data_IF_551219143501
#
_entry.id   IF_551219143501
#
_cell.length_a   1.000
_cell.length_b   1.000
_cell.length_c   1.000
_cell.angle_alpha   90.00
_cell.angle_beta   90.00
_cell.angle_gamma   90.00
#
_symmetry.space_group_name_H-M   'P 1'
#
loop_
_entity.id
_entity.type
_entity.pdbx_description
1 polymer ?
#
# COMPACT_ATOMS: atom_id res chain seq x y z
N UNK A 1 29.63 -17.47 -2.94
CA UNK A 1 28.49 -17.57 -1.40
C UNK A 1 28.73 -16.91 -0.71
N UNK A 2 27.83 -15.69 0.10
CA UNK A 2 28.60 -14.74 1.00
C UNK A 2 27.62 -15.37 2.44
N UNK A 3 28.46 -16.64 2.88
CA UNK A 3 27.99 -17.22 4.65
C UNK A 3 27.03 -15.93 5.32
N UNK A 4 27.06 -14.38 4.92
CA UNK A 4 26.36 -13.18 5.75
C UNK A 4 25.17 -13.40 5.52
N UNK A 5 24.53 -13.46 4.27
CA UNK A 5 23.33 -13.58 3.58
C UNK A 5 22.41 -14.74 3.99
N UNK A 6 23.17 -15.29 4.77
CA UNK A 6 21.80 -16.61 4.83
C UNK A 6 21.84 -16.40 6.23
N UNK A 7 22.84 -15.89 7.20
CA UNK A 7 22.91 -15.34 8.50
C UNK A 7 21.73 -14.44 9.00
N UNK A 8 21.48 -13.40 8.05
CA UNK A 8 21.08 -12.35 8.08
C UNK A 8 19.35 -12.67 7.34
N UNK A 9 19.28 -14.03 6.43
CA UNK A 9 17.83 -13.97 6.50
C UNK A 9 17.25 -14.31 7.64
N UNK A 10 18.00 -15.57 7.98
CA UNK A 10 17.27 -16.55 9.51
C UNK A 10 16.71 -15.37 10.56
N UNK A 11 17.86 -14.27 10.87
CA UNK A 11 17.32 -13.39 12.12
C UNK A 11 15.73 -12.23 12.02
N UNK A 12 15.73 -12.20 10.57
CA UNK A 12 14.31 -11.21 10.58
C UNK A 12 12.88 -12.13 10.29
N UNK A 13 13.28 -13.10 9.67
CA UNK A 13 11.90 -13.90 8.73
C UNK A 13 10.34 -14.40 9.92
N UNK A 14 9.98 -13.94 9.67
CA UNK A 14 8.57 -14.35 10.36
C UNK A 14 8.43 -15.61 10.76
N UNK A 15 7.66 -15.55 12.29
CA UNK A 15 7.68 -16.86 11.86
C UNK A 15 6.38 -17.80 11.26
N UNK A 16 5.61 -17.16 10.75
CA UNK A 16 4.55 -17.44 10.03
C UNK A 16 5.78 -17.90 8.37
N UNK A 17 6.30 -17.05 7.97
CA UNK A 17 7.27 -17.71 6.48
C UNK A 17 7.43 -19.10 7.09
N UNK A 18 8.11 -19.24 8.00
CA UNK A 18 9.12 -20.29 8.07
C UNK A 18 8.32 -21.53 8.37
N UNK A 19 6.68 -21.71 9.09
CA UNK A 19 5.48 -22.38 9.39
C UNK A 19 5.38 -22.86 7.73
N UNK A 20 4.93 -21.70 6.97
CA UNK A 20 4.43 -22.20 5.77
C UNK A 20 5.63 -23.03 4.64
N UNK A 21 6.75 -22.61 4.82
CA UNK A 21 7.84 -23.10 4.00
C UNK A 21 8.47 -24.45 4.49
N UNK A 22 8.32 -24.89 5.76
CA UNK A 22 8.16 -25.73 6.29
C UNK A 22 6.81 -26.93 5.89
N UNK A 23 5.78 -26.72 6.06
CA UNK A 23 4.63 -26.82 5.67
C UNK A 23 4.60 -27.83 3.94
N UNK A 24 5.54 -26.85 3.33
CA UNK A 24 5.39 -26.83 1.86
C UNK A 24 6.05 -28.09 1.34
N UNK A 25 6.89 -28.50 2.54
CA UNK A 25 8.85 -28.99 2.09
C UNK A 25 8.27 -30.52 2.64
N UNK A 26 7.55 -30.30 4.20
CA UNK A 26 6.82 -31.79 4.64
C UNK A 26 5.44 -32.07 4.54
N UNK A 27 5.12 -32.13 3.06
CA UNK A 27 4.27 -33.04 2.65
C UNK A 27 3.59 -34.34 3.14
N UNK A 28 4.46 -34.71 3.72
CA UNK A 28 4.23 -36.18 4.57
C UNK A 28 3.35 -36.03 6.03
N UNK A 29 3.74 -34.65 6.72
CA UNK A 29 3.46 -34.09 7.84
C UNK A 29 3.68 -34.88 9.25
N UNK A 30 5.24 -35.28 8.92
CA UNK A 30 5.53 -36.29 9.91
C UNK A 30 6.60 -35.76 11.04
N UNK A 31 7.11 -34.10 11.16
CA UNK A 31 7.35 -32.87 11.72
C UNK A 31 8.94 -33.42 11.46
N UNK A 32 9.54 -33.84 10.85
CA UNK A 32 11.33 -34.43 10.34
C UNK A 32 11.33 -33.61 9.47
N UNK A 33 12.35 -33.37 9.12
CA UNK A 33 12.98 -32.73 7.89
C UNK A 33 14.21 -33.73 7.57
N UNK A 34 14.40 -34.84 6.46
CA UNK A 34 15.86 -35.14 5.96
C UNK A 34 16.36 -33.81 5.37
N UNK A 35 17.52 -34.27 4.96
CA UNK A 35 18.53 -33.46 4.16
C UNK A 35 18.01 -32.93 3.28
N UNK A 36 17.08 -33.81 2.19
CA UNK A 36 17.25 -33.34 1.13
C UNK A 36 15.86 -32.09 1.46
N UNK A 37 15.09 -32.78 2.26
CA UNK A 37 14.00 -31.63 2.29
C UNK A 37 14.34 -30.48 2.97
N UNK A 38 15.67 -30.28 3.61
CA UNK A 38 15.97 -29.48 4.28
C UNK A 38 16.66 -28.16 3.17
N UNK A 39 17.64 -28.77 2.49
CA UNK A 39 17.88 -28.35 1.06
C UNK A 39 17.24 -27.53 0.78
N UNK A 40 15.83 -28.23 -0.27
CA UNK A 40 15.15 -27.61 -0.72
C UNK A 40 14.24 -26.81 0.05
N UNK A 41 13.80 -26.70 1.35
CA UNK A 41 13.51 -25.69 2.61
C UNK A 41 14.38 -24.27 2.30
N UNK A 42 15.93 -24.88 2.45
CA UNK A 42 16.76 -23.55 2.22
C UNK A 42 16.95 -22.84 0.80
N UNK A 43 16.85 -23.99 -0.29
CA UNK A 43 16.75 -23.04 -1.61
C UNK A 43 15.44 -22.55 -1.70
N UNK A 44 13.93 -22.83 -1.56
CA UNK A 44 13.00 -22.06 -0.87
C UNK A 44 13.07 -20.48 -0.45
N UNK A 45 13.48 -20.91 1.11
CA UNK A 45 14.07 -19.56 1.44
C UNK A 45 14.89 -18.43 0.71
N UNK A 46 15.83 -18.92 0.24
CA UNK A 46 16.76 -18.14 -0.74
C UNK A 46 16.41 -17.81 -1.68
N UNK A 47 15.19 -18.63 -2.64
CA UNK A 47 14.79 -18.16 -3.89
C UNK A 47 13.43 -17.13 -3.53
N UNK A 48 12.73 -17.19 -1.99
CA UNK A 48 11.83 -16.24 -1.70
C UNK A 48 12.37 -14.95 -1.16
N UNK A 49 13.73 -15.20 -0.90
CA UNK A 49 14.36 -14.25 -0.01
C UNK A 49 13.72 -14.08 1.01
N UNK A 50 13.15 -14.85 1.43
CA UNK A 50 12.38 -14.84 2.97
C UNK A 50 10.84 -14.41 2.87
N UNK A 51 10.41 -14.33 1.95
CA UNK A 51 8.69 -13.91 1.90
C UNK A 51 7.90 -15.58 1.79
N UNK A 52 6.99 -15.40 1.81
CA UNK A 52 5.94 -16.47 1.88
C UNK A 52 5.69 -16.81 0.19
N UNK A 53 4.48 -17.79 0.08
CA UNK A 53 4.60 -18.23 -1.85
C UNK A 53 3.40 -17.73 -2.59
N UNK A 54 3.04 -16.75 -1.49
CA UNK A 54 1.79 -15.76 -1.72
C UNK A 54 2.06 -14.78 -2.18
N UNK A 55 3.05 -14.15 -1.08
CA UNK A 55 3.77 -12.46 -1.47
C UNK A 55 4.54 -13.03 -2.33
N UNK A 56 5.80 -13.62 -2.57
CA UNK A 56 6.41 -13.84 -3.57
C UNK A 56 6.16 -13.86 -5.09
N UNK A 57 4.88 -14.72 -5.04
CA UNK A 57 4.01 -14.85 -6.52
C UNK A 57 3.55 -13.22 -6.78
N UNK A 58 2.86 -12.44 -5.95
CA UNK A 58 2.42 -11.68 -6.12
C UNK A 58 3.80 -10.33 -6.40
N UNK A 59 4.49 -9.91 -5.51
CA UNK A 59 5.85 -9.64 -6.13
C UNK A 59 6.16 -9.89 -7.93
N UNK A 60 6.43 -10.48 -7.79
CA UNK A 60 6.77 -11.18 -9.63
C UNK A 60 5.99 -10.89 -10.39
N UNK A 61 4.38 -10.72 -10.18
CA UNK A 61 3.62 -10.33 -10.76
C UNK A 61 3.57 -8.55 -11.05
N UNK A 62 3.92 -8.25 -10.16
CA UNK A 62 3.86 -6.78 -10.08
C UNK A 62 5.07 -6.71 -10.45
N UNK A 63 6.52 -7.05 -10.52
CA UNK A 63 7.87 -7.46 -11.37
C UNK A 63 7.14 -7.08 -12.99
N UNK A 64 6.56 -8.21 -13.26
CA UNK A 64 6.39 -8.34 -14.75
C UNK A 64 5.00 -7.38 -15.23
N UNK A 65 4.54 -6.97 -14.32
CA UNK A 65 3.57 -5.66 -14.80
C UNK A 65 4.49 -4.70 -14.95
N UNK A 66 5.55 -4.42 -14.34
CA UNK A 66 6.22 -3.08 -14.39
C UNK A 66 7.21 -2.95 -15.57
N UNK A 67 7.93 -4.35 -15.73
CA UNK A 67 8.81 -5.08 -16.67
C UNK A 67 8.72 -4.90 -18.21
N UNK A 68 7.99 -3.78 -18.93
CA UNK A 68 6.75 -4.02 -19.96
C UNK A 68 7.95 -4.19 -21.28
N UNK A 69 9.26 -3.75 -21.10
CA UNK A 69 9.94 -4.60 -22.35
C UNK A 69 10.44 -6.16 -22.08
N UNK A 70 10.24 -6.58 -21.05
CA UNK A 70 10.34 -7.89 -20.09
C UNK A 70 11.90 -7.97 -20.49
N UNK A 71 13.10 -6.78 -20.13
CA UNK A 71 14.37 -6.32 -19.97
C UNK A 71 14.79 -7.41 -19.01
N UNK A 72 13.90 -7.94 -17.94
CA UNK A 72 14.04 -8.74 -16.72
C UNK A 72 14.78 -7.60 -15.42
N UNK A 73 14.75 -6.37 -15.85
CA UNK A 73 15.13 -5.16 -15.08
C UNK A 73 14.02 -4.66 -14.64
N UNK A 74 13.66 -3.42 -13.35
CA UNK A 74 13.22 -2.27 -13.42
C UNK A 74 14.29 -1.24 -12.55
N UNK A 75 13.77 0.15 -13.05
CA UNK A 75 14.90 1.44 -12.57
C UNK A 75 14.12 1.64 -10.96
N UNK A 76 14.86 2.33 -10.67
CA UNK A 76 14.63 3.38 -9.35
C UNK A 76 12.81 4.22 -9.20
N UNK A 77 12.41 4.38 -10.27
CA UNK A 77 11.44 5.19 -10.45
C UNK A 77 10.06 4.38 -10.45
N UNK A 78 10.42 3.06 -11.28
CA UNK A 78 9.39 1.46 -11.39
C UNK A 78 9.32 1.02 -9.80
N UNK A 79 10.40 1.13 -9.39
CA UNK A 79 10.51 0.39 -7.97
C UNK A 79 9.54 1.33 -7.06
N UNK A 80 9.65 2.98 -7.15
CA UNK A 80 9.03 3.19 -6.10
C UNK A 80 7.51 3.17 -6.63
N UNK A 81 7.06 2.99 -7.95
CA UNK A 81 5.67 3.23 -8.20
C UNK A 81 5.29 2.21 -8.04
N UNK A 82 6.24 0.70 -8.08
CA UNK A 82 5.88 -0.75 -7.64
C UNK A 82 5.15 -0.59 -5.61
N UNK A 83 6.07 0.01 -5.12
CA UNK A 83 6.40 0.25 -3.60
C UNK A 83 4.86 1.15 -3.62
N UNK A 84 4.52 2.03 -4.10
CA UNK A 84 3.38 2.83 -4.02
C UNK A 84 2.30 1.59 -4.40
N UNK A 85 2.42 0.82 -5.96
CA UNK A 85 1.20 -0.14 -6.13
C UNK A 85 0.74 -1.14 -4.81
N UNK A 86 2.12 -1.56 -4.03
CA UNK A 86 2.14 -2.29 -3.02
C UNK A 86 1.74 -1.86 -1.70
N UNK A 87 1.27 -0.36 -1.63
CA UNK A 87 0.47 0.04 -0.35
C UNK A 87 1.55 0.53 0.95
N UNK A 88 2.84 0.46 0.13
CA UNK A 88 3.82 1.01 1.17
C UNK A 88 3.40 2.30 1.07
N UNK A 89 3.87 3.17 2.59
CA UNK A 89 3.46 4.82 2.80
C UNK A 89 5.50 4.70 3.00
N UNK A 90 6.05 5.02 1.73
CA UNK A 90 7.28 5.00 1.47
C UNK A 90 8.13 6.45 0.83
N UNK A 91 8.65 7.43 1.22
CA UNK A 91 8.79 8.47 0.71
C UNK A 91 10.11 7.85 -0.19
N UNK A 92 10.61 8.98 -1.55
CA UNK A 92 11.65 9.09 -1.97
C UNK A 92 13.10 8.96 -1.18
N UNK A 93 12.88 9.99 -0.07
CA UNK A 93 14.40 10.11 0.95
C UNK A 93 14.75 8.49 1.83
N UNK A 94 13.34 7.99 2.27
CA UNK A 94 13.75 6.78 2.90
C UNK A 94 14.38 5.52 1.73
N UNK A 95 13.35 5.62 0.54
CA UNK A 95 14.17 4.83 -0.35
C UNK A 95 15.28 5.09 -0.72
N UNK A 96 16.19 6.32 -0.96
CA UNK A 96 17.48 6.28 -1.65
C UNK A 96 18.47 5.36 -0.40
N UNK A 97 18.81 5.37 1.01
CA UNK A 97 19.39 4.59 1.56
C UNK A 97 19.08 3.18 1.55
N UNK A 98 18.40 2.99 1.18
CA UNK A 98 17.30 1.29 1.11
C UNK A 98 18.29 0.59 -0.26
N UNK A 99 18.16 1.74 -1.59
CA UNK A 99 18.46 0.79 -2.97
C UNK A 99 20.40 1.14 -2.48
N UNK A 100 20.80 2.02 -1.85
CA UNK A 100 22.06 2.45 -1.70
C UNK A 100 22.63 0.61 -0.72
N UNK A 101 22.23 0.26 0.05
CA UNK A 101 22.48 -1.09 1.00
C UNK A 101 22.08 -2.17 0.34
N UNK A 102 21.50 -1.87 -0.60
CA UNK A 102 20.80 -3.48 -1.29
C UNK A 102 21.97 -3.74 -2.39
N UNK A 103 22.96 -3.27 -2.95
CA UNK A 103 24.41 -2.89 -3.23
C UNK A 103 23.69 -3.12 -5.05
N UNK A 104 22.17 -2.38 -5.28
CA UNK A 104 21.90 -1.90 -6.55
C UNK A 104 23.09 -0.93 -7.16
N UNK A 105 23.90 -1.40 -7.96
CA UNK A 105 24.69 -1.27 -8.68
C UNK A 105 24.46 0.31 -9.15
N UNK A 106 25.49 1.26 -9.67
CA UNK A 106 25.39 2.59 -10.11
C UNK A 106 24.72 2.58 -12.10
N UNK A 107 24.65 1.33 -12.00
CA UNK A 107 23.62 1.58 -13.37
C UNK A 107 22.00 1.76 -13.05
N UNK A 108 21.73 1.90 -11.77
CA UNK A 108 20.20 2.68 -11.84
C UNK A 108 19.21 1.40 -12.51
N UNK A 109 19.33 0.31 -12.16
CA UNK A 109 18.38 -1.07 -12.93
C UNK A 109 18.51 -2.14 -11.88
N UNK A 110 17.33 -2.56 -11.63
CA UNK A 110 17.30 -3.76 -10.50
C UNK A 110 16.84 -5.04 -11.40
N UNK A 111 17.83 -6.13 -11.13
CA UNK A 111 17.23 -7.58 -11.48
C UNK A 111 15.85 -7.93 -10.32
N UNK A 112 15.81 -9.36 -11.00
CA UNK A 112 14.81 -9.82 -10.21
C UNK A 112 14.96 -10.26 -8.86
N UNK A 113 16.26 -10.61 -8.56
CA UNK A 113 16.65 -11.07 -7.32
C UNK A 113 17.37 -10.03 -6.40
N UNK A 114 17.75 -8.71 -6.99
CA UNK A 114 17.62 -7.48 -6.66
C UNK A 114 16.55 -6.70 -6.00
N UNK A 115 15.42 -6.85 -7.41
CA UNK A 115 14.21 -6.68 -6.58
C UNK A 115 13.34 -7.11 -5.22
N UNK A 116 13.53 -8.33 -5.05
CA UNK A 116 13.82 -9.58 -3.75
C UNK A 116 14.07 -8.74 -2.53
N UNK A 117 15.58 -8.44 -3.05
CA UNK A 117 16.22 -8.14 -2.00
C UNK A 117 15.78 -6.45 -1.38
N UNK A 118 15.78 -6.05 -2.23
CA UNK A 118 15.02 -4.61 -1.87
C UNK A 118 14.09 -4.62 -1.16
N UNK A 119 13.44 -5.36 -1.64
CA UNK A 119 11.44 -5.42 -1.20
C UNK A 119 11.89 -5.50 0.70
N UNK A 120 12.51 -6.86 0.84
CA UNK A 120 12.77 -6.84 2.18
C UNK A 120 13.16 -6.31 2.95
N UNK A 121 14.57 -5.19 2.50
CA UNK A 121 15.21 -3.93 2.86
C UNK A 121 13.82 -3.07 3.12
N UNK A 122 12.95 -2.84 2.73
CA UNK A 122 12.02 -2.18 2.90
C UNK A 122 11.49 -2.70 4.15
N UNK A 123 10.88 -3.59 4.21
CA UNK A 123 10.15 -4.73 5.07
C UNK A 123 10.78 -4.31 6.46
N UNK A 124 12.23 -4.55 6.19
CA UNK A 124 13.06 -4.77 6.95
C UNK A 124 12.96 -2.72 8.03
N UNK A 125 13.07 -1.84 6.72
CA UNK A 125 13.03 -0.67 6.99
C UNK A 125 12.40 0.27 7.92
N UNK A 126 10.65 -0.20 7.26
CA UNK A 126 9.21 -0.01 7.95
C UNK A 126 9.31 -0.79 9.08
N UNK A 127 9.85 -2.03 9.24
CA UNK A 127 9.27 -2.53 10.76
C UNK A 127 10.33 -2.24 11.36
N UNK A 128 11.50 -1.34 11.10
CA UNK A 128 12.12 -0.26 12.21
C UNK A 128 11.79 0.73 12.96
N UNK A 129 10.68 1.22 11.54
CA UNK A 129 9.92 2.48 11.82
C UNK A 129 9.04 2.00 13.08
N UNK A 130 8.25 1.12 12.46
CA UNK A 130 7.18 0.42 13.61
C UNK A 130 7.97 0.28 14.58
N UNK A 131 8.93 -0.01 14.65
CA UNK A 131 9.13 -0.71 16.27
C UNK A 131 10.18 0.70 17.21
N UNK A 132 10.31 2.39 16.60
CA UNK A 132 10.49 3.19 17.01
C UNK A 132 9.19 3.81 17.60
N UNK A 133 8.27 3.68 16.78
CA UNK A 133 7.39 4.53 16.93
C UNK A 133 6.51 3.75 17.78
N UNK A 134 6.81 2.02 18.26
CA UNK A 134 6.50 1.55 19.33
C UNK A 134 6.92 1.90 20.39
N UNK A 135 8.29 2.07 20.50
CA UNK A 135 9.05 2.30 21.80
C UNK A 135 8.92 3.67 22.31
N UNK A 136 8.42 4.53 21.57
CA UNK A 136 7.92 5.98 22.05
C UNK A 136 6.46 6.44 22.63
N UNK A 137 5.93 5.18 21.93
CA UNK A 137 4.43 5.17 22.35
C UNK A 137 4.14 4.17 23.95
N UNK A 138 4.45 3.08 23.64
CA UNK A 138 4.22 2.22 24.56
C UNK A 138 5.62 2.32 25.71
N UNK A 139 5.64 3.17 26.68
CA UNK A 139 6.57 3.91 27.50
C UNK A 139 7.08 2.73 28.40
N UNK A 140 7.05 0.89 28.67
CA UNK A 140 8.24 0.39 28.96
C UNK A 140 7.93 -1.41 28.06
N UNK A 141 8.93 -1.58 27.88
CA UNK A 141 8.81 -3.30 27.53
C UNK A 141 8.57 -4.07 28.61
N UNK A 142 7.42 -4.37 29.15
CA UNK A 142 7.05 -5.44 30.10
C UNK A 142 7.52 -7.12 29.17
N UNK A 143 8.59 -7.42 29.46
CA UNK A 143 8.75 -8.95 28.94
C UNK A 143 9.27 -9.09 27.40
N UNK A 144 10.47 -7.77 26.75
CA UNK A 144 10.49 -7.88 25.36
C UNK A 144 9.67 -7.68 24.35
N UNK A 145 7.70 -8.07 24.73
CA UNK A 145 7.29 -7.83 23.68
C UNK A 145 6.63 -6.74 23.58
N UNK A 146 7.13 -5.99 22.59
CA UNK A 146 6.25 -4.13 22.58
C UNK A 146 4.76 -4.59 22.24
N UNK A 147 4.03 -3.88 22.91
CA UNK A 147 2.40 -4.30 22.95
C UNK A 147 1.91 -2.99 22.68
N UNK A 148 1.07 -2.65 21.66
CA UNK A 148 0.42 -1.67 21.42
C UNK A 148 -1.18 -1.52 22.03
N UNK A 149 -1.80 -0.59 22.21
CA UNK A 149 -3.31 -1.02 22.34
C UNK A 149 -3.63 0.33 21.53
N UNK A 150 -5.03 -1.21 21.21
CA UNK A 150 -5.61 -0.79 19.76
C UNK A 150 -5.85 0.85 19.51
N UNK A 151 -6.20 1.37 20.60
CA UNK A 151 -6.26 2.96 20.40
C UNK A 151 -5.37 3.83 19.60
N UNK A 152 -3.93 3.15 20.07
CA UNK A 152 -2.99 4.03 19.12
C UNK A 152 -2.38 3.71 17.82
N UNK A 153 -3.32 2.69 17.15
CA UNK A 153 -2.64 2.17 16.27
C UNK A 153 -3.06 3.28 15.25
N UNK A 154 -3.83 4.18 15.26
CA UNK A 154 -4.13 5.63 14.38
C UNK A 154 -2.89 6.35 14.41
N UNK A 155 -2.36 6.75 15.66
CA UNK A 155 -0.67 7.44 15.88
C UNK A 155 0.36 6.47 14.93
N UNK A 156 0.41 5.10 15.16
CA UNK A 156 0.84 4.44 14.17
C UNK A 156 1.15 4.67 12.94
N UNK A 157 0.06 4.87 12.12
CA UNK A 157 -0.03 4.95 10.65
C UNK A 157 0.11 6.49 10.03
N UNK A 158 -0.78 7.06 11.03
CA UNK A 158 0.31 8.48 10.89
C UNK A 158 1.42 8.69 10.77
N UNK A 159 2.39 8.07 11.77
CA UNK A 159 3.85 7.65 11.95
C UNK A 159 4.05 7.49 10.89
N UNK A 160 3.73 6.47 10.07
CA UNK A 160 3.94 5.73 9.21
C UNK A 160 3.61 6.52 7.72
N UNK A 161 3.18 7.04 7.92
CA UNK A 161 2.93 7.91 6.64
C UNK A 161 1.78 7.48 5.69
N UNK A 162 1.03 6.97 6.50
CA UNK A 162 -0.71 6.38 6.37
C UNK A 162 -1.22 7.57 6.57
N UNK A 163 -1.83 8.52 5.53
CA UNK A 163 -2.47 10.01 5.70
C UNK A 163 -3.84 10.04 5.69
N UNK A 164 -4.82 8.92 5.01
CA UNK A 164 -5.99 8.49 4.83
C UNK A 164 -6.43 7.56 5.88
N UNK A 165 -6.35 7.46 7.33
CA UNK A 165 -6.95 6.56 8.37
C UNK A 165 -8.39 6.62 8.93
N UNK A 166 -9.01 5.77 8.24
CA UNK A 166 -10.42 5.55 9.10
C UNK A 166 -10.49 4.75 10.27
N UNK A 167 -10.47 5.73 11.31
CA UNK A 167 -11.00 4.20 12.92
C UNK A 167 -11.72 3.28 12.74
N UNK A 168 -12.69 3.46 11.88
CA UNK A 168 -13.76 2.07 11.84
C UNK A 168 -13.27 1.68 10.35
N UNK A 169 -12.19 2.11 9.04
CA UNK A 169 -11.47 1.29 8.42
C UNK A 169 -10.43 0.19 8.93
N UNK A 170 -10.21 0.66 10.35
CA UNK A 170 -8.60 0.10 10.63
C UNK A 170 -9.83 -0.93 11.46
N UNK A 171 -10.60 -1.01 12.09
CA UNK A 171 -11.68 -1.84 13.09
C UNK A 171 -11.41 -2.78 12.23
N UNK A 172 -12.09 -2.73 11.21
CA UNK A 172 -12.64 -3.62 9.99
C UNK A 172 -11.73 -4.86 9.66
N UNK A 173 -10.55 -3.70 8.86
CA UNK A 173 -9.34 -4.44 9.04
C UNK A 173 -8.89 -5.52 10.30
N UNK A 174 -9.14 -4.59 10.83
CA UNK A 174 -8.46 -5.75 12.28
C UNK A 174 -9.55 -6.97 12.67
N UNK A 175 -10.37 -6.96 11.98
CA UNK A 175 -11.30 -8.08 12.21
C UNK A 175 -11.25 -9.03 11.40
N UNK A 176 -10.90 -8.82 10.11
CA UNK A 176 -10.37 -9.78 9.23
C UNK A 176 -9.40 -10.46 9.14
N UNK A 177 -8.38 -9.23 10.02
CA UNK A 177 -6.87 -10.07 10.32
C UNK A 177 -6.79 -10.95 11.33
N UNK A 178 -7.92 -11.06 11.98
CA UNK A 178 -8.27 -11.98 13.09
C UNK A 178 -7.71 -11.85 14.34
N UNK A 179 -8.00 -10.12 14.36
CA UNK A 179 -7.67 -9.65 15.69
C UNK A 179 -8.73 -9.31 16.80
N UNK A 180 -9.70 -9.54 16.01
CA UNK A 180 -11.05 -9.50 16.87
C UNK A 180 -11.16 -9.49 18.82
N UNK A 181 -11.00 -8.27 19.31
CA UNK A 181 -11.27 -8.14 20.76
C UNK A 181 -10.02 -8.37 21.09
N UNK A 182 -9.16 -8.49 20.90
CA UNK A 182 -7.52 -8.01 21.29
C UNK A 182 -7.60 -6.62 21.78
N UNK A 183 -7.36 -6.38 22.61
CA UNK A 183 -7.00 -4.89 23.46
C UNK A 183 -5.89 -4.39 22.99
N UNK A 184 -4.86 -5.54 23.41
CA UNK A 184 -3.03 -5.05 23.06
C UNK A 184 -2.95 -5.86 21.80
N UNK A 185 -1.86 -5.05 20.84
CA UNK A 185 -1.81 -5.72 19.44
C UNK A 185 0.22 -5.74 19.20
N UNK A 186 0.80 -7.17 19.47
CA UNK A 186 2.54 -6.75 18.83
C UNK A 186 2.70 -6.86 17.44
N UNK A 187 3.99 -7.05 17.61
CA UNK A 187 4.20 -6.61 16.33
C UNK A 187 4.13 -7.39 15.14
N UNK A 188 3.54 -8.79 15.56
CA UNK A 188 3.41 -9.69 14.27
C UNK A 188 1.51 -9.58 14.29
N UNK A 189 1.17 -8.89 15.02
CA UNK A 189 -0.84 -8.57 15.44
C UNK A 189 -0.93 -7.30 14.16
N UNK A 190 0.02 -6.48 14.51
CA UNK A 190 0.59 -4.54 14.06
C UNK A 190 0.32 -5.18 12.63
N UNK A 191 1.27 -6.51 11.95
CA UNK A 191 1.85 -6.30 10.52
C UNK A 191 0.39 -7.25 9.84
N UNK A 192 0.27 -8.13 10.32
CA UNK A 192 -1.15 -8.55 9.56
C UNK A 192 -2.15 -7.83 9.72
N UNK A 193 -2.30 -6.49 10.49
CA UNK A 193 -3.23 -5.19 10.11
C UNK A 193 -2.89 -5.04 9.02
N UNK A 194 -1.66 -4.49 9.00
CA UNK A 194 -1.42 -3.51 8.06
C UNK A 194 -1.33 -4.37 6.51
N UNK A 195 -1.12 -5.52 6.63
CA UNK A 195 -1.03 -6.10 5.51
C UNK A 195 -2.73 -5.87 4.91
N UNK A 196 -3.55 -5.97 5.81
CA UNK A 196 -5.30 -6.49 5.34
C UNK A 196 -5.55 -4.86 5.06
N UNK A 197 -5.35 -4.18 5.82
CA UNK A 197 -5.25 -2.26 5.06
C UNK A 197 -4.63 -1.90 4.09
N UNK A 198 -3.82 -2.38 4.11
CA UNK A 198 -3.21 -2.21 1.92
C UNK A 198 -3.68 -2.44 1.43
N UNK A 199 -4.62 -4.28 1.90
CA UNK A 199 -4.96 -4.95 0.81
C UNK A 199 -7.05 -4.41 0.65
N UNK A 200 -6.98 -3.65 1.75
CA UNK A 200 -8.55 -2.32 1.14
C UNK A 200 -7.96 -1.61 0.70
N UNK A 201 -6.84 -0.95 0.52
CA UNK A 201 -6.24 0.49 0.14
C UNK A 201 -7.29 1.57 1.34
N UNK A 202 -7.12 0.95 2.73
CA UNK A 202 -7.57 1.52 3.53
C UNK A 202 -8.98 2.32 3.53
N UNK A 203 -9.75 1.76 2.97
CA UNK A 203 -10.90 1.46 2.91
C UNK A 203 -12.01 1.24 4.05
N UNK A 204 -13.37 1.61 4.13
CA UNK A 204 -14.52 1.19 4.80
C UNK A 204 -14.83 -0.32 3.74
N UNK A 205 -15.61 -1.39 4.28
CA UNK A 205 -16.60 -2.09 4.05
C UNK A 205 -17.28 -1.58 2.85
N UNK A 206 -18.43 -0.52 3.40
CA UNK A 206 -19.14 -0.08 2.89
C UNK A 206 -18.65 0.90 1.53
N UNK A 207 -17.40 1.22 1.57
CA UNK A 207 -16.99 2.18 0.44
C UNK A 207 -16.44 1.26 -0.62
N UNK A 208 -15.58 -0.34 -0.26
CA UNK A 208 -15.61 -1.28 -1.13
C UNK A 208 -16.57 -1.71 -1.70
N UNK A 209 -17.44 -2.33 -1.07
CA UNK A 209 -18.84 -2.82 -1.61
C UNK A 209 -19.63 -1.60 -2.24
N UNK A 210 -19.35 -0.52 -2.23
CA UNK A 210 -19.82 0.68 -3.56
C UNK A 210 -19.16 0.58 -4.41
N UNK A 211 -18.14 0.88 -4.65
CA UNK A 211 -16.75 0.74 -5.34
C UNK A 211 -17.25 -0.80 -6.23
N UNK A 212 -17.14 -2.12 -5.16
CA UNK A 212 -17.21 -3.11 -6.10
C UNK A 212 -18.63 -2.81 -6.92
N UNK A 213 -19.76 -2.50 -6.57
CA UNK A 213 -20.62 -2.27 -7.07
C UNK A 213 -20.51 -1.21 -7.94
N UNK A 214 -20.27 -0.18 -8.01
CA UNK A 214 -20.20 0.95 -9.31
C UNK A 214 -19.34 0.39 -10.39
N UNK A 215 -17.88 -1.01 -9.96
CA UNK A 215 -17.65 -1.34 -11.20
C UNK A 215 -18.33 -2.22 -11.87
N UNK A 216 -19.38 -3.64 -11.03
CA UNK A 216 -20.13 -4.05 -11.82
C UNK A 216 -21.44 -4.00 -12.28
N UNK A 217 -22.26 -2.72 -12.30
CA UNK A 217 -22.79 -2.21 -13.11
C UNK A 217 -22.38 -1.43 -14.56
N UNK A 218 -21.09 -1.35 -13.88
CA UNK A 218 -20.38 -0.39 -15.39
C UNK A 218 -19.72 -1.68 -16.51
N UNK A 219 -19.58 -2.09 -15.95
CA UNK A 219 -19.04 -3.47 -16.72
C UNK A 219 -19.81 -4.75 -17.59
N UNK A 220 -20.01 -3.87 -18.68
CA UNK A 220 -21.17 -4.09 -19.76
C UNK A 220 -20.98 -4.76 -20.32
N UNK A 221 -19.93 -5.46 -20.90
CA UNK A 221 -19.56 -6.59 -21.69
C UNK A 221 -18.94 -7.70 -20.90
N UNK A 222 -19.30 -7.49 -19.56
CA UNK A 222 -18.93 -9.44 -18.63
C UNK A 222 -18.08 -9.19 -18.60
N UNK A 223 -16.81 -8.43 -18.80
CA UNK A 223 -15.42 -8.98 -19.29
C UNK A 223 -14.97 -9.13 -18.00
N UNK A 224 -15.07 -8.57 -17.20
CA UNK A 224 -14.54 -8.43 -15.38
C UNK A 224 -13.48 -7.64 -15.53
N UNK A 225 -13.59 -6.53 -16.32
CA UNK A 225 -12.49 -5.33 -16.73
C UNK A 225 -13.11 -4.15 -16.92
N UNK A 226 -13.09 -2.86 -16.67
CA UNK A 226 -13.82 -1.96 -17.02
C UNK A 226 -12.67 -1.39 -18.56
N UNK A 227 -13.24 -1.12 -19.48
CA UNK A 227 -12.63 -0.32 -20.79
C UNK A 227 -12.75 0.91 -20.40
N UNK A 228 -11.77 1.97 -21.12
CA UNK A 228 -11.34 3.64 -21.40
C UNK A 228 -13.00 4.66 -21.08
N UNK A 229 -14.11 3.95 -21.89
CA UNK A 229 -15.19 4.34 -21.82
C UNK A 229 -16.38 4.00 -20.40
N UNK A 230 -16.02 2.74 -20.01
CA UNK A 230 -16.95 2.51 -18.63
C UNK A 230 -16.02 3.14 -17.39
N UNK A 231 -14.95 3.07 -17.60
CA UNK A 231 -13.87 3.73 -16.25
C UNK A 231 -14.96 5.39 -15.52
N UNK A 232 -14.91 5.83 -17.16
CA UNK A 232 -15.62 7.13 -16.12
C UNK A 232 -17.25 7.67 -16.31
N UNK A 233 -17.64 6.47 -16.36
CA UNK A 233 -19.15 6.05 -15.96
C UNK A 233 -19.38 5.77 -14.84
N UNK A 234 -18.30 4.56 -14.10
CA UNK A 234 -17.78 3.71 -12.82
C UNK A 234 -17.60 5.31 -12.01
N UNK A 235 -17.12 5.76 -12.12
CA UNK A 235 -16.24 7.37 -11.29
C UNK A 235 -17.34 7.93 -11.32
N UNK A 236 -18.19 8.46 -12.48
CA UNK A 236 -19.32 9.49 -12.07
C UNK A 236 -20.68 8.49 -11.23
N UNK A 237 -20.70 7.15 -10.87
CA UNK A 237 -22.30 6.40 -10.41
C UNK A 237 -21.16 6.46 -8.98
N UNK A 238 -19.69 6.55 -9.00
CA UNK A 238 -19.12 6.89 -7.46
C UNK A 238 -19.22 8.58 -7.18
N UNK A 239 -20.05 9.38 -7.73
CA UNK A 239 -20.08 10.57 -8.04
C UNK A 239 -18.85 11.82 -7.83
N UNK A 240 -17.64 11.69 -8.57
CA UNK A 240 -16.89 11.81 -9.21
C UNK A 240 -17.01 12.85 -10.65
N UNK A 241 -17.21 13.71 -10.82
CA UNK A 241 -16.87 14.44 -11.93
C UNK A 241 -15.39 14.77 -12.26
N UNK A 242 -14.48 14.01 -12.98
CA UNK A 242 -13.38 14.14 -13.49
C UNK A 242 -13.35 14.40 -14.72
N UNK A 243 -12.44 15.48 -15.02
CA UNK A 243 -11.84 15.65 -16.38
C UNK A 243 -11.38 14.63 -17.12
N UNK A 244 -11.51 14.69 -18.72
CA UNK A 244 -10.72 13.65 -19.38
C UNK A 244 -9.17 13.61 -19.49
N UNK A 245 -8.87 14.64 -19.22
CA UNK A 245 -7.21 14.69 -18.69
C UNK A 245 -7.21 14.05 -17.03
N UNK A 246 -7.68 14.86 -16.04
CA UNK A 246 -6.96 13.97 -15.22
C UNK A 246 -7.38 12.96 -14.77
N UNK A 247 -8.62 12.29 -15.57
CA UNK A 247 -8.94 10.73 -15.73
C UNK A 247 -7.71 9.66 -16.04
N UNK A 248 -7.81 10.60 -17.60
CA UNK A 248 -6.46 9.76 -18.49
C UNK A 248 -5.00 9.85 -17.54
N UNK A 249 -4.89 10.60 -16.74
CA UNK A 249 -3.34 10.64 -15.99
C UNK A 249 -3.25 9.74 -14.81
N UNK A 250 -4.91 9.72 -14.23
CA UNK A 250 -4.87 8.63 -13.42
C UNK A 250 -4.92 7.32 -13.65
N UNK A 251 -5.53 7.28 -14.57
CA UNK A 251 -5.28 5.86 -15.75
C UNK A 251 -4.05 5.50 -15.88
N UNK A 252 -3.00 6.06 -16.09
CA UNK A 252 -2.05 5.58 -16.59
C UNK A 252 -1.12 5.63 -15.43
N UNK A 253 -1.63 5.75 -14.07
CA UNK A 253 -0.85 5.69 -12.97
C UNK A 253 -1.22 3.72 -12.25
N UNK A 254 -2.51 3.37 -12.54
CA UNK A 254 -3.21 2.33 -12.25
C UNK A 254 -3.26 1.69 -13.28
N UNK A 255 -3.06 1.50 -14.79
CA UNK A 255 -3.17 0.99 -15.88
C UNK A 255 -1.82 0.61 -16.12
N UNK A 256 -0.66 -0.36 -15.07
CA UNK A 256 0.41 -0.72 -15.24
C UNK A 256 1.06 -1.11 -16.21
N UNK A 257 0.14 -2.20 -17.05
CA UNK A 257 0.32 -3.19 -17.80
C UNK A 257 -0.09 -2.93 -19.24
N UNK A 258 -0.54 -1.94 -19.11
CA UNK A 258 -0.84 -0.89 -20.63
C UNK A 258 -1.94 -1.66 -21.30
N UNK A 259 -2.74 -2.35 -20.23
CA UNK A 259 -4.34 -3.24 -21.24
C UNK A 259 -5.17 -2.27 -21.43
N UNK A 260 -5.33 -0.97 -21.15
CA UNK A 260 -6.18 -0.28 -21.59
C UNK A 260 -7.50 -0.48 -20.71
N UNK A 261 -7.54 -1.57 -19.92
CA UNK A 261 -8.60 -2.17 -19.40
C UNK A 261 -8.11 -2.04 -17.72
N UNK A 262 -9.36 -1.82 -16.78
CA UNK A 262 -8.79 -2.43 -15.45
C UNK A 262 -9.82 -2.86 -14.66
N UNK A 263 -8.93 -3.52 -14.23
CA UNK A 263 -9.03 -4.85 -13.12
C UNK A 263 -10.11 -4.17 -11.79
N UNK A 264 -10.76 -4.81 -10.52
CA UNK A 264 -10.97 -4.22 -10.00
C UNK A 264 -10.30 -3.59 -8.82
N UNK A 265 -8.91 -4.64 -8.63
CA UNK A 265 -8.05 -3.80 -7.48
C UNK A 265 -7.06 -2.66 -8.32
N UNK A 266 -7.16 -2.08 -9.84
CA UNK A 266 -7.15 -1.30 -10.18
C UNK A 266 -7.94 -0.14 -10.53
N UNK A 267 -8.72 -0.50 -10.18
CA UNK A 267 -10.25 0.52 -10.47
C UNK A 267 -10.02 1.05 -8.43
N UNK A 268 -9.98 0.17 -7.67
CA UNK A 268 -10.22 0.38 -6.16
C UNK A 268 -9.06 1.43 -6.06
N UNK A 269 -7.65 0.80 -6.53
CA UNK A 269 -6.53 1.90 -6.52
C UNK A 269 -6.82 3.43 -7.34
N UNK A 270 -7.73 3.36 -8.28
CA UNK A 270 -7.75 4.62 -8.65
C UNK A 270 -8.97 5.03 -7.67
N UNK A 271 -9.61 5.09 -7.00
CA UNK A 271 -10.75 5.83 -6.70
C UNK A 271 -9.95 6.04 -5.16
N UNK A 272 -8.82 5.39 -5.04
CA UNK A 272 -7.82 5.64 -3.62
C UNK A 272 -7.15 6.96 -4.07
N UNK A 273 -7.10 6.62 -4.98
CA UNK A 273 -5.79 8.36 -5.68
C UNK A 273 -7.09 9.71 -5.61
N UNK A 274 -7.85 9.08 -6.18
CA UNK A 274 -8.82 10.29 -6.59
C UNK A 274 -9.24 10.86 -5.00
N UNK A 275 -9.98 10.18 -3.79
CA UNK A 275 -9.62 10.61 -2.76
C UNK A 275 -8.49 11.09 -2.32
N UNK A 276 -7.31 10.65 -2.24
CA UNK A 276 -5.89 11.42 -1.36
C UNK A 276 -5.78 12.89 -2.21
N UNK A 277 -6.16 12.78 -3.73
CA UNK A 277 -6.26 14.02 -4.53
C UNK A 277 -7.68 15.10 -3.48
N UNK A 278 -8.64 14.54 -3.53
CA UNK A 278 -9.50 15.24 -3.06
C UNK A 278 -9.18 15.83 -1.36
N UNK A 279 -8.65 14.94 -0.82
CA UNK A 279 -7.70 15.26 0.54
C UNK A 279 -7.05 16.68 0.28
N UNK A 280 -6.14 16.40 0.04
CA UNK A 280 -5.34 17.52 -0.54
C UNK A 280 -5.60 18.78 -0.74
N UNK A 281 -6.69 18.39 -1.71
CA UNK A 281 -7.70 19.81 -2.49
C UNK A 281 -8.02 20.49 -0.91
N UNK A 282 -8.99 19.45 -0.24
CA UNK A 282 -9.57 20.18 0.84
C UNK A 282 -8.66 20.48 1.85
N UNK A 283 -6.94 19.94 2.57
CA UNK A 283 -6.88 20.77 3.45
C UNK A 283 -6.16 22.09 2.74
N UNK A 284 -5.74 22.18 1.50
CA UNK A 284 -5.15 22.87 1.06
C UNK A 284 -6.00 24.52 0.95
N UNK A 285 -7.28 24.13 0.36
CA UNK A 285 -8.67 25.15 0.74
C UNK A 285 -8.79 25.45 2.05
N UNK A 286 -8.77 24.40 3.20
CA UNK A 286 -8.51 24.85 4.51
C UNK A 286 -7.76 25.82 4.90
N UNK A 287 -6.14 25.20 4.85
CA UNK A 287 -5.34 26.06 4.80
C UNK A 287 -5.39 27.45 4.55
N UNK A 288 -5.62 27.83 3.33
CA UNK A 288 -5.63 29.04 2.74
C UNK A 288 -6.82 30.50 3.10
N UNK A 289 -7.54 29.20 4.38
CA UNK A 289 -8.87 30.37 4.86
C UNK A 289 -8.23 30.13 6.93
N UNK A 290 -7.35 29.60 6.87
CA UNK A 290 -6.94 29.47 8.24
C UNK A 290 -5.73 29.51 7.92
N UNK A 291 -4.51 31.00 7.57
CA UNK A 291 -3.85 31.26 7.89
C UNK A 291 -2.41 31.36 9.26
N UNK A 292 -3.66 31.27 9.70
CA UNK A 292 -3.10 31.30 11.58
C UNK A 292 -3.22 29.65 12.03
N UNK A 293 -3.21 28.50 11.10
CA UNK A 293 -3.28 27.55 11.83
C UNK A 293 -3.81 26.96 12.72
N UNK A 294 -5.23 27.66 13.42
CA UNK A 294 -6.09 27.57 14.61
C UNK A 294 -6.73 26.39 14.13
N UNK A 295 -7.07 25.28 13.10
CA UNK A 295 -7.70 24.68 12.66
C UNK A 295 -8.79 24.34 13.10
N UNK A 296 -9.38 25.77 12.80
CA UNK A 296 -11.14 26.14 12.91
C UNK A 296 -11.06 27.12 11.65
N UNK A 297 -12.33 27.00 10.57
CA UNK A 297 -12.92 28.25 10.00
C UNK A 297 -14.06 28.57 10.39
N UNK A 298 -14.73 29.49 9.59
CA UNK A 298 -15.81 30.10 9.92
C UNK A 298 -16.95 29.58 8.86
N UNK A 299 -18.15 29.05 8.98
CA UNK A 299 -18.90 28.10 8.31
C UNK A 299 -18.69 29.45 6.72
N UNK A 300 -18.64 30.66 7.02
CA UNK A 300 -18.99 31.91 5.51
C UNK A 300 -17.56 31.17 5.16
N UNK A 301 -16.67 31.11 5.78
CA UNK A 301 -15.22 30.64 4.77
C UNK A 301 -14.95 29.13 4.21
N UNK A 302 -16.04 28.23 4.98
CA UNK A 302 -15.84 26.99 4.71
C UNK A 302 -17.02 27.06 3.33
N UNK A 303 -18.09 27.83 3.01
CA UNK A 303 -18.77 28.03 2.28
C UNK A 303 -18.04 28.61 0.44
N UNK A 304 -17.41 29.71 1.17
CA UNK A 304 -16.57 29.87 0.29
C UNK A 304 -15.05 29.12 -0.36
N UNK A 305 -14.53 28.30 0.38
CA UNK A 305 -13.57 26.94 -0.01
C UNK A 305 -14.63 26.37 -0.53
N UNK A 306 -15.40 25.71 -0.60
CA UNK A 306 -16.26 25.00 -0.91
C UNK A 306 -16.77 25.53 -2.79
N UNK A 307 -16.50 26.83 -2.66
CA UNK A 307 -17.20 27.75 -4.04
C UNK A 307 -15.39 27.13 -4.83
N UNK A 308 -14.48 27.70 -4.06
CA UNK A 308 -13.56 28.18 -4.46
C UNK A 308 -12.68 26.25 -5.14
N UNK A 309 -13.67 25.31 -4.81
CA UNK A 309 -13.03 23.87 -5.53
C UNK A 309 -14.13 23.13 -6.12
N UNK A 310 -15.28 24.26 -6.69
CA UNK A 310 -16.20 24.27 -7.40
C UNK A 310 -17.15 23.22 -7.26
N UNK A 311 -17.54 23.11 -5.98
CA UNK A 311 -19.41 23.03 -5.50
C UNK A 311 -19.90 24.19 -5.85
N UNK A 312 -20.87 24.00 -6.94
CA UNK A 312 -22.07 25.04 -7.62
C UNK A 312 -23.22 24.33 -7.24
N UNK A 313 -24.05 25.00 -6.53
CA UNK A 313 -25.12 25.48 -6.39
C UNK A 313 -26.24 24.14 -7.43
N UNK A 314 -26.34 23.80 -8.62
CA UNK A 314 -26.89 22.53 -9.33
C UNK A 314 -26.23 21.13 -9.40
N UNK A 315 -25.19 21.09 -9.12
CA UNK A 315 -24.70 19.63 -9.67
C UNK A 315 -23.59 19.41 -8.13
N UNK A 316 -24.64 18.09 -7.95
CA UNK A 316 -24.24 17.46 -6.80
C UNK A 316 -22.95 16.58 -7.23
N UNK A 317 -22.52 16.39 -7.86
CA UNK A 317 -20.99 15.71 -8.47
C UNK A 317 -19.84 16.88 -8.37
N UNK A 318 -18.69 16.35 -7.47
CA UNK A 318 -17.34 16.81 -7.03
C UNK A 318 -16.58 17.12 -8.72
N UNK A 319 -17.18 18.09 -8.85
CA UNK A 319 -16.11 18.82 -10.44
C UNK A 319 -14.61 19.39 -9.96
N UNK A 320 -14.14 18.30 -10.92
CA UNK A 320 -12.17 18.19 -10.82
C UNK A 320 -11.97 18.76 -12.27
N UNK A 321 -11.53 19.71 -12.16
CA UNK A 321 -10.45 20.22 -13.24
C UNK A 321 -9.01 20.77 -12.49
N UNK A 322 -9.00 19.70 -11.31
CA UNK A 322 -7.75 20.29 -10.61
C UNK A 322 -6.22 19.55 -10.93
N UNK A 323 -5.45 20.03 -10.83
CA UNK A 323 -4.22 19.44 -11.52
C UNK A 323 -3.80 18.25 -10.40
N UNK A 324 -3.66 17.16 -11.15
CA UNK A 324 -2.97 15.93 -9.99
C UNK A 324 -1.95 16.20 -9.03
N UNK A 325 -1.60 15.49 -8.40
CA UNK A 325 -0.61 15.65 -7.59
C UNK A 325 0.42 14.83 -8.27
N UNK A 326 1.33 15.44 -8.98
CA UNK A 326 2.45 14.82 -8.63
C UNK A 326 3.14 13.71 -7.98
N UNK A 327 3.57 12.05 -8.88
CA UNK A 327 3.86 11.61 -7.63
C UNK A 327 5.39 12.40 -7.07
N UNK A 328 5.12 12.45 -5.81
CA UNK A 328 6.34 13.54 -5.14
C UNK A 328 5.95 14.65 -5.14
N UNK A 329 5.24 15.46 -4.34
CA UNK A 329 5.64 16.71 -3.80
C UNK A 329 4.91 16.67 -2.40
N UNK A 330 5.74 15.98 -0.96
CA UNK A 330 5.34 16.18 -0.32
C UNK A 330 5.09 17.77 0.43
N UNK A 331 4.17 18.43 0.24
CA UNK A 331 3.88 19.96 1.40
C UNK A 331 4.58 20.06 2.18
N UNK A 332 5.42 20.55 2.92
CA UNK A 332 6.28 21.48 3.53
C UNK A 332 6.92 20.40 4.67
#
# INVERSE_FOLDING_TARGET
>A
FSRNCTLSLCQDLGTHVLDEVIREVDEAGHGELVYEEFKHLMDLLILREGFTSSEYDQFMEMFARFDRDNCGKIDAQEFHAVLNWLGYAMTVEDLLPIMKDSNVKLTGVMNHREYLRCLRKVREHELQKVRRVLATISGQSTNGTICLQQSDVPVVLKQLGYDMWDNQAISEAASEAGLRGMSTLDLSALWRLLLVYRQREGMRNEELQSIDAAFRRNDQDGSGELNSLEVPSAVRDLGYKVSFEAMQSVLRQVDVDDSHRLEPRQFRKMVRMLQERDMVCFQQAFDERDPCSLKVITMTEAVQAFAGLGFEDKGYLRNVDMPLPLPGIGAV
#
